data_IF_279266039635
#
_entry.id   IF_279266039635
#
_cell.length_a   1.000
_cell.length_b   1.000
_cell.length_c   1.000
_cell.angle_alpha   90.00
_cell.angle_beta   90.00
_cell.angle_gamma   90.00
#
_symmetry.space_group_name_H-M   'P 1'
#
loop_
_entity.id
_entity.type
_entity.pdbx_description
1 polymer ?
#
# COMPACT_ATOMS: atom_id res chain seq x y z
N UNK A 1 2.30 -13.04 -3.42
CA UNK A 1 2.52 -12.36 -5.19
C UNK A 1 1.72 -11.19 -5.10
N UNK A 2 2.59 -10.90 -5.96
CA UNK A 2 1.90 -9.03 -6.32
C UNK A 2 1.55 -9.47 -8.11
N UNK A 3 0.60 -9.16 -8.49
CA UNK A 3 0.11 -8.79 -9.98
C UNK A 3 0.50 -6.95 -10.26
N UNK A 4 1.06 -7.06 -11.39
CA UNK A 4 1.64 -5.81 -11.41
C UNK A 4 1.46 -5.22 -13.32
N UNK A 5 0.79 -3.71 -13.64
CA UNK A 5 1.46 -4.09 -15.06
C UNK A 5 2.98 -3.87 -15.39
N UNK A 6 3.16 -4.46 -16.48
CA UNK A 6 4.46 -4.92 -17.01
C UNK A 6 5.22 -4.12 -17.81
N UNK A 7 5.07 -2.62 -16.96
CA UNK A 7 5.77 -1.53 -17.00
C UNK A 7 7.42 -1.20 -16.76
N UNK A 8 8.15 -1.71 -17.11
CA UNK A 8 9.41 -1.60 -16.88
C UNK A 8 10.22 -0.16 -15.82
N UNK A 9 9.19 0.54 -15.54
CA UNK A 9 10.10 1.37 -14.80
C UNK A 9 10.56 0.87 -13.59
N UNK A 10 11.15 1.12 -13.10
CA UNK A 10 11.84 1.00 -12.05
C UNK A 10 11.89 1.98 -10.44
N UNK A 11 10.08 2.60 -10.84
CA UNK A 11 9.24 3.53 -10.14
C UNK A 11 8.50 2.73 -9.56
N UNK A 12 8.46 3.81 -8.19
CA UNK A 12 7.34 3.09 -7.22
C UNK A 12 5.59 3.39 -8.01
N UNK A 13 5.82 4.45 -8.87
CA UNK A 13 4.58 5.03 -9.62
C UNK A 13 4.15 3.91 -10.96
N UNK A 14 3.84 2.90 -10.32
CA UNK A 14 3.03 1.66 -10.77
C UNK A 14 2.14 2.30 -12.03
N UNK A 15 1.96 1.83 -13.38
CA UNK A 15 0.75 2.07 -14.08
C UNK A 15 -0.39 1.50 -13.67
N UNK A 16 -1.61 1.65 -14.07
CA UNK A 16 -2.81 1.00 -13.19
C UNK A 16 -2.86 -0.26 -13.69
N UNK A 17 -3.50 -0.78 -13.35
CA UNK A 17 -4.45 -2.17 -14.00
C UNK A 17 -5.69 -2.33 -13.30
N UNK A 18 -6.89 -2.47 -14.49
CA UNK A 18 -8.02 -2.54 -14.32
C UNK A 18 -8.31 -4.04 -13.40
N UNK A 19 -8.64 -3.81 -12.21
CA UNK A 19 -9.62 -5.19 -11.30
C UNK A 19 -11.03 -4.99 -11.66
N UNK A 20 -11.60 -6.46 -12.29
CA UNK A 20 -12.74 -6.70 -12.17
C UNK A 20 -13.49 -7.64 -11.19
N UNK A 21 -14.28 -7.05 -10.47
CA UNK A 21 -14.71 -8.22 -9.44
C UNK A 21 -14.59 -10.42 -9.96
N UNK A 22 -15.18 -9.98 -11.52
CA UNK A 22 -14.31 -11.33 -11.99
C UNK A 22 -13.45 -11.62 -11.65
N UNK A 23 -12.41 -10.65 -11.81
CA UNK A 23 -10.99 -11.45 -11.90
C UNK A 23 -10.57 -11.59 -10.58
N UNK A 24 -11.12 -11.15 -9.09
CA UNK A 24 -10.54 -11.07 -8.05
C UNK A 24 -11.28 -12.60 -7.51
N UNK A 25 -12.46 -12.77 -8.00
CA UNK A 25 -13.48 -14.16 -7.79
C UNK A 25 -12.57 -15.05 -8.39
N UNK A 26 -12.01 -14.86 -9.61
CA UNK A 26 -11.06 -15.94 -10.07
C UNK A 26 -9.95 -16.29 -9.03
N UNK A 27 -9.65 -15.30 -8.53
CA UNK A 27 -8.38 -15.16 -8.35
C UNK A 27 -8.23 -16.29 -6.83
N UNK A 28 -9.59 -15.86 -6.32
CA UNK A 28 -9.86 -16.37 -4.46
C UNK A 28 -10.30 -17.51 -4.77
N UNK A 29 -10.54 -18.46 -6.23
CA UNK A 29 -10.65 -19.30 -6.28
C UNK A 29 -9.77 -20.35 -6.59
N UNK A 30 -8.79 -19.69 -6.74
CA UNK A 30 -7.43 -20.69 -6.89
C UNK A 30 -6.54 -21.31 -5.55
N UNK A 31 -6.30 -22.61 -5.85
CA UNK A 31 -5.65 -23.31 -4.78
C UNK A 31 -4.48 -22.22 -4.37
N UNK A 32 -4.20 -22.80 -3.03
CA UNK A 32 -2.90 -22.09 -1.94
C UNK A 32 -3.13 -20.49 -2.15
N UNK A 33 -4.16 -20.02 -2.57
CA UNK A 33 -4.99 -18.48 -2.08
C UNK A 33 -5.32 -18.52 -0.98
N UNK A 34 -5.24 -17.83 -0.14
CA UNK A 34 -5.85 -17.46 1.12
C UNK A 34 -6.09 -16.22 0.98
N UNK A 35 -6.19 -15.20 0.51
CA UNK A 35 -6.81 -13.53 0.55
C UNK A 35 -5.87 -12.68 -1.01
N UNK A 36 -6.82 -12.16 -0.99
CA UNK A 36 -6.69 -11.51 -2.44
C UNK A 36 -7.25 -10.07 -2.37
N UNK A 37 -6.36 -9.23 -2.22
CA UNK A 37 -6.44 -7.86 -2.20
C UNK A 37 -5.96 -6.69 -3.15
N UNK A 38 -6.72 -5.20 -3.60
CA UNK A 38 -5.94 -4.39 -3.37
C UNK A 38 -4.94 -3.62 -3.62
N UNK A 39 -3.56 -2.99 -4.08
CA UNK A 39 -3.48 -1.80 -3.77
C UNK A 39 -2.74 -0.66 -4.62
N UNK A 40 -2.82 0.57 -3.91
CA UNK A 40 -2.47 1.50 -4.92
C UNK A 40 -1.33 2.33 -4.29
N UNK A 41 -0.08 2.39 -4.87
CA UNK A 41 0.93 3.03 -4.69
C UNK A 41 1.46 4.74 -5.33
N UNK A 42 1.73 5.47 -4.27
CA UNK A 42 2.26 6.52 -4.84
C UNK A 42 3.26 7.18 -4.02
N UNK A 43 4.62 8.05 -4.84
CA UNK A 43 5.43 8.55 -4.22
C UNK A 43 5.17 9.54 -3.52
N UNK A 44 6.01 9.86 -2.38
CA UNK A 44 5.72 11.71 -1.67
C UNK A 44 6.52 11.84 -1.05
N UNK A 45 6.19 13.06 -0.18
CA UNK A 45 7.83 13.56 0.69
C UNK A 45 6.76 13.75 1.74
N UNK A 46 7.39 13.53 3.15
CA UNK A 46 6.87 13.80 4.23
C UNK A 46 7.63 14.90 4.40
N UNK A 47 7.12 16.10 5.39
CA UNK A 47 7.57 17.28 5.35
C UNK A 47 7.25 17.79 6.78
N UNK A 48 8.11 17.67 8.08
CA UNK A 48 8.15 18.39 9.27
C UNK A 48 8.91 19.64 9.61
N UNK A 49 8.54 20.41 10.46
CA UNK A 49 9.34 21.46 10.53
C UNK A 49 10.77 21.98 10.44
N UNK A 50 11.40 20.41 10.54
CA UNK A 50 12.90 20.07 10.43
C UNK A 50 13.61 18.95 9.69
N UNK A 51 12.93 18.17 8.45
CA UNK A 51 13.04 17.40 7.73
C UNK A 51 12.11 17.04 6.31
N UNK A 52 12.85 16.68 5.29
CA UNK A 52 12.02 16.24 4.26
C UNK A 52 12.38 14.64 4.40
N UNK A 53 11.48 13.84 4.10
CA UNK A 53 11.71 12.59 3.75
C UNK A 53 10.52 12.00 2.40
N UNK A 54 11.74 11.12 2.04
CA UNK A 54 10.85 10.62 0.64
C UNK A 54 10.07 9.16 1.15
N UNK A 55 8.99 8.58 1.04
CA UNK A 55 7.47 7.62 1.09
C UNK A 55 7.68 7.15 -0.02
N UNK A 56 6.87 6.10 -0.02
CA UNK A 56 5.61 5.70 -0.74
C UNK A 56 4.30 5.17 -0.36
N UNK A 57 3.32 6.10 -0.35
CA UNK A 57 2.26 5.93 0.32
C UNK A 57 1.30 4.45 -0.53
N UNK A 58 1.05 3.70 0.61
CA UNK A 58 0.46 2.42 0.16
C UNK A 58 -0.72 2.52 0.19
N UNK A 59 -1.40 2.51 -0.56
CA UNK A 59 -2.96 2.26 0.24
C UNK A 59 -3.60 0.96 -0.18
N UNK A 60 -4.13 0.58 0.74
CA UNK A 60 -4.75 -0.81 0.99
C UNK A 60 -6.02 -1.03 1.11
N UNK A 61 -6.69 -2.27 0.88
CA UNK A 61 -7.96 -2.12 1.55
C UNK A 61 -8.11 -3.68 2.38
N UNK A 62 -6.58 -4.39 2.90
CA UNK A 62 -6.64 -5.35 3.36
C UNK A 62 -5.64 -5.38 4.42
N UNK A 63 -6.08 -5.00 5.87
CA UNK A 63 -5.43 -4.62 6.98
C UNK A 63 -5.09 -5.78 7.74
N UNK A 64 -5.07 -6.57 7.88
CA UNK A 64 -5.04 -7.77 9.06
C UNK A 64 -3.71 -8.17 8.97
N UNK A 65 -2.90 -8.05 7.87
CA UNK A 65 -1.32 -8.43 7.78
C UNK A 65 -1.14 -7.14 9.00
N UNK A 66 -1.77 -5.86 8.76
CA UNK A 66 -0.82 -4.67 9.49
C UNK A 66 -1.28 -4.71 10.88
N UNK A 67 -2.49 -5.43 11.20
CA UNK A 67 -3.12 -5.34 12.23
C UNK A 67 -2.38 -5.99 13.57
N UNK A 68 -1.76 -7.58 12.84
CA UNK A 68 -0.52 -8.18 13.96
C UNK A 68 0.61 -7.55 14.28
N UNK A 69 0.78 -6.44 13.23
CA UNK A 69 2.37 -5.71 13.12
C UNK A 69 2.32 -4.42 14.25
N UNK A 70 0.67 -4.06 14.61
CA UNK A 70 0.51 -2.63 15.25
C UNK A 70 1.34 -2.54 17.16
N UNK A 71 1.88 -1.57 17.22
CA UNK A 71 2.81 -1.51 18.30
C UNK A 71 1.70 -0.48 19.06
N UNK A 72 1.64 0.44 18.53
CA UNK A 72 0.78 1.64 18.95
C UNK A 72 -0.55 2.16 18.34
N UNK A 73 -2.03 2.97 18.92
CA UNK A 73 -2.49 3.63 18.30
C UNK A 73 -4.03 2.33 17.59
N UNK A 74 -4.49 2.67 16.48
CA UNK A 74 -5.13 1.77 15.90
C UNK A 74 -5.20 2.02 14.12
N UNK A 75 -5.84 1.27 13.56
CA UNK A 75 -5.75 1.23 12.09
C UNK A 75 -6.71 2.29 11.85
N UNK A 76 -6.35 2.67 10.64
CA UNK A 76 -7.17 4.12 9.59
C UNK A 76 -8.61 3.63 9.44
N UNK A 77 -9.17 4.97 10.18
CA UNK A 77 -10.91 5.02 10.00
C UNK A 77 -11.43 5.84 9.39
N UNK A 78 -10.55 6.73 8.85
CA UNK A 78 -10.81 8.13 8.35
C UNK A 78 -9.74 8.01 6.69
N UNK A 79 -10.31 8.82 5.79
CA UNK A 79 -9.73 8.67 4.44
C UNK A 79 -8.01 9.40 4.77
N UNK A 80 -8.01 10.27 5.45
CA UNK A 80 -6.80 11.26 5.85
C UNK A 80 -5.90 10.26 7.08
N UNK A 81 -6.33 9.14 7.34
CA UNK A 81 -5.71 9.07 8.64
C UNK A 81 -4.68 7.92 7.63
N UNK A 82 -3.43 7.39 8.25
CA UNK A 82 -2.52 6.79 8.62
C UNK A 82 -2.00 6.22 9.10
N UNK A 83 -1.15 4.97 9.06
CA UNK A 83 0.16 4.40 10.36
C UNK A 83 1.37 4.20 9.17
N UNK A 84 2.22 4.74 10.59
CA UNK A 84 3.59 4.66 10.18
C UNK A 84 4.69 3.81 10.84
N UNK A 85 5.56 3.22 10.53
CA UNK A 85 6.64 2.83 10.86
C UNK A 85 7.14 3.12 12.45
N UNK A 86 7.65 2.43 13.22
CA UNK A 86 8.06 3.22 14.65
C UNK A 86 9.29 3.40 13.89
N UNK A 87 9.67 3.12 13.27
CA UNK A 87 11.48 3.86 12.71
C UNK A 87 10.96 4.93 12.03
N UNK A 88 10.22 5.29 10.86
CA UNK A 88 9.91 6.26 10.07
C UNK A 88 9.36 7.47 11.71
N UNK A 89 8.27 7.07 12.39
CA UNK A 89 7.77 7.82 13.14
C UNK A 89 9.26 8.65 14.06
N UNK A 90 10.19 7.69 15.09
CA UNK A 90 11.54 8.21 15.59
C UNK A 90 12.02 8.91 14.52
N UNK A 91 12.41 8.67 13.03
CA UNK A 91 13.24 9.16 12.75
C UNK A 91 12.54 10.84 12.39
N UNK A 92 11.37 11.24 12.26
CA UNK A 92 10.52 12.23 12.07
C UNK A 92 9.90 12.87 13.18
N UNK A 93 10.32 12.37 14.43
CA UNK A 93 9.88 12.90 15.67
C UNK A 93 8.21 12.43 16.02
N UNK A 94 7.32 11.99 15.45
CA UNK A 94 6.09 12.05 15.38
C UNK A 94 5.69 10.71 15.98
N UNK A 95 4.51 10.99 16.76
CA UNK A 95 3.50 10.16 17.23
C UNK A 95 2.24 10.16 17.05
N UNK A 96 1.31 9.33 17.53
CA UNK A 96 0.07 8.90 17.38
C UNK A 96 -0.78 9.76 17.66
N UNK A 97 -1.45 10.86 17.00
CA UNK A 97 -2.13 12.00 17.05
C UNK A 97 -1.99 13.33 16.53
N UNK A 98 -0.44 13.12 15.82
CA UNK A 98 0.10 14.00 15.23
C UNK A 98 -0.50 13.98 13.76
N UNK A 99 -0.17 15.31 12.99
CA UNK A 99 -0.80 16.01 11.67
C UNK A 99 0.97 15.81 10.98
N UNK A 100 0.80 15.46 9.40
CA UNK A 100 1.71 15.39 9.09
C UNK A 100 1.70 15.87 7.59
N UNK A 101 2.37 16.76 6.66
CA UNK A 101 2.31 17.37 5.36
C UNK A 101 2.63 16.43 4.38
N UNK A 102 2.28 15.44 3.58
CA UNK A 102 2.56 14.84 2.28
C UNK A 102 2.67 15.69 1.30
N UNK A 103 3.66 15.79 0.14
CA UNK A 103 3.55 16.23 -0.86
C UNK A 103 3.57 15.26 -1.56
N UNK A 104 2.71 15.30 -2.57
CA UNK A 104 3.23 14.44 -3.98
C UNK A 104 2.95 14.94 -5.08
N UNK A 105 4.11 14.56 -5.98
CA UNK A 105 4.44 15.31 -7.15
C UNK A 105 4.01 14.69 -8.57
N UNK A 106 3.25 15.06 -9.23
CA UNK A 106 3.10 14.52 -10.80
C UNK A 106 3.06 16.03 -11.49
N UNK A 107 1.96 15.75 -12.23
CA UNK A 107 1.89 17.47 -12.74
C UNK A 107 1.59 18.12 -12.56
N UNK A 108 1.05 18.08 -11.24
CA UNK A 108 0.43 19.09 -10.45
C UNK A 108 1.53 18.92 -9.18
N UNK A 109 2.05 19.84 -8.19
CA UNK A 109 1.94 19.45 -6.69
C UNK A 109 0.70 19.96 -5.91
N UNK A 110 0.32 18.23 -5.69
CA UNK A 110 -0.55 18.40 -4.69
C UNK A 110 -0.20 17.78 -2.91
N UNK A 111 -1.10 18.69 -1.81
CA UNK A 111 -0.57 18.57 -0.79
C UNK A 111 -1.71 17.78 -0.17
N UNK A 112 -1.25 16.77 1.07
CA UNK A 112 -2.41 16.83 1.75
C UNK A 112 -2.08 16.52 3.14
N UNK A 113 -2.82 16.67 4.09
CA UNK A 113 -2.75 16.98 5.68
C UNK A 113 -3.14 15.56 6.25
N UNK A 114 -2.28 14.41 6.58
CA UNK A 114 -2.52 13.34 7.39
C UNK A 114 -2.17 13.18 8.89
N UNK A 115 -2.77 12.53 8.97
CA UNK A 115 -2.96 12.24 10.93
C UNK A 115 -2.71 10.77 10.61
N UNK A 116 -1.64 10.41 11.94
CA UNK A 116 -1.10 9.53 12.02
C UNK A 116 -2.15 8.89 13.64
N UNK A 117 -2.97 7.77 12.86
CA UNK A 117 -3.62 6.57 13.95
C UNK A 117 -3.05 5.83 14.78
N UNK A 118 -1.94 5.57 13.99
CA UNK A 118 -1.18 4.26 14.64
C UNK A 118 0.25 4.40 13.93
N UNK A 119 1.16 3.64 14.77
CA UNK A 119 2.49 3.02 14.78
C UNK A 119 2.66 1.10 14.07
N UNK A 120 3.00 0.90 13.47
CA UNK A 120 3.65 -0.73 13.34
C UNK A 120 4.89 -1.06 12.68
N UNK A 121 5.22 -2.25 13.04
CA UNK A 121 6.94 -2.83 12.87
C UNK A 121 6.85 -4.33 12.32
N UNK A 122 6.38 -4.60 11.13
CA UNK A 122 7.16 -5.39 10.35
C UNK A 122 7.76 -5.86 10.59
N UNK A 123 9.38 -5.43 11.27
CA UNK A 123 10.61 -6.23 11.40
C UNK A 123 11.13 -6.06 10.03
N UNK A 124 10.52 -5.16 8.72
CA UNK A 124 11.56 -5.34 7.85
C UNK A 124 11.70 -3.92 7.16
N UNK A 125 13.16 -3.68 7.11
CA UNK A 125 14.02 -2.50 7.48
C UNK A 125 13.60 -1.60 6.39
N UNK A 126 13.55 -2.39 5.23
CA UNK A 126 13.25 -1.39 3.88
C UNK A 126 11.77 -0.97 3.87
N UNK A 127 10.69 -1.73 4.28
CA UNK A 127 9.76 -1.24 4.43
C UNK A 127 9.01 -0.69 5.47
N UNK A 128 9.32 -0.34 6.49
CA UNK A 128 9.77 0.40 7.75
C UNK A 128 10.01 1.71 7.45
N UNK A 129 10.79 1.43 6.42
CA UNK A 129 11.64 2.87 6.32
C UNK A 129 10.89 3.98 5.17
N UNK A 130 10.21 3.38 4.31
CA UNK A 130 9.87 3.93 3.07
C UNK A 130 8.31 3.91 3.32
N UNK A 131 7.31 3.11 3.59
CA UNK A 131 5.90 2.68 3.89
C UNK A 131 4.99 4.01 4.75
N UNK A 132 4.41 5.00 4.22
CA UNK A 132 3.05 5.22 4.64
C UNK A 132 1.78 4.75 4.37
N UNK A 133 0.70 4.18 4.95
CA UNK A 133 -0.03 3.03 5.03
C UNK A 133 -1.68 3.98 5.03
N UNK A 134 -2.23 3.51 4.26
CA UNK A 134 -3.58 4.71 4.21
C UNK A 134 -4.74 4.44 3.54
N UNK A 135 -5.97 4.64 3.18
CA UNK A 135 -7.13 4.12 2.58
C UNK A 135 -6.17 4.21 0.89
N UNK A 136 -6.64 3.23 0.31
CA UNK A 136 -6.26 2.79 -1.03
C UNK A 136 -7.08 4.28 -2.06
N UNK A 137 -8.31 4.81 -1.55
CA UNK A 137 -9.27 5.37 -2.25
C UNK A 137 -8.17 6.74 -2.35
N UNK A 138 -7.88 6.95 -1.09
CA UNK A 138 -6.89 8.08 -1.24
C UNK A 138 -5.74 8.79 -2.30
N UNK A 139 -5.49 7.22 -2.38
CA UNK A 139 -4.24 7.28 -3.62
C UNK A 139 -4.71 7.16 -5.29
N UNK A 140 -6.10 6.55 -5.18
CA UNK A 140 -7.19 6.73 -6.35
C UNK A 140 -7.33 8.09 -6.61
N UNK A 141 -7.74 8.78 -5.71
CA UNK A 141 -8.17 10.15 -5.81
C UNK A 141 -6.92 11.15 -6.38
N UNK A 142 -5.69 10.88 -5.93
CA UNK A 142 -4.43 11.46 -6.05
C UNK A 142 -4.33 11.13 -7.18
N UNK A 143 -4.14 9.82 -8.27
CA UNK A 143 -3.34 9.22 -9.08
C UNK A 143 -4.85 9.79 -10.32
N UNK A 144 -6.35 10.31 -9.49
CA UNK A 144 -7.24 10.39 -11.04
C UNK A 144 -7.76 8.76 -11.21
N UNK A 145 -7.47 8.31 -10.76
CA UNK A 145 -8.17 6.67 -11.03
C UNK A 145 -9.74 6.32 -10.25
N UNK A 146 -10.31 5.32 -11.33
CA UNK A 146 -11.58 4.84 -11.32
C UNK A 146 -11.78 4.11 -9.64
N UNK A 147 -12.14 3.64 -9.29
CA UNK A 147 -12.39 3.09 -8.16
C UNK A 147 -12.01 1.01 -8.81
N UNK A 148 -12.15 1.03 -10.34
CA UNK A 148 -11.51 -0.07 -10.45
C UNK A 148 -10.13 -0.69 -10.97
N UNK A 149 -9.61 0.80 -10.38
CA UNK A 149 -7.66 0.76 -10.75
C UNK A 149 -7.02 0.64 -9.76
N UNK A 150 -5.74 -0.22 -9.96
CA UNK A 150 -4.95 -0.35 -8.90
C UNK A 150 -3.81 -0.10 -9.30
N UNK A 151 -2.45 0.08 -8.41
CA UNK A 151 -1.51 -0.61 -8.61
C UNK A 151 -0.91 -1.81 -9.15
N UNK A 152 -2.28 -2.91 -8.35
CA UNK A 152 -1.89 -3.95 -8.28
C UNK A 152 -2.54 -4.68 -7.48
N UNK A 153 -2.51 -5.82 -7.90
CA UNK A 153 -3.30 -6.84 -6.82
C UNK A 153 -2.41 -7.82 -5.99
N UNK A 154 -2.56 -7.48 -4.83
CA UNK A 154 -2.14 -8.70 -3.41
C UNK A 154 -2.40 -9.81 -3.64
N UNK A 155 -1.50 -11.14 -3.74
CA UNK A 155 -2.31 -12.76 -3.33
C UNK A 155 -1.41 -13.07 -1.97
N UNK A 156 -2.01 -13.18 -0.96
CA UNK A 156 -1.52 -14.15 0.14
C UNK A 156 -2.00 -15.54 -0.23
N UNK A 157 -0.70 -16.25 0.10
CA UNK A 157 -0.82 -17.85 0.46
C UNK A 157 -0.88 -18.22 1.76
N UNK A 158 -1.25 -19.47 1.27
CA UNK A 158 -1.67 -20.34 2.64
C UNK A 158 -0.64 -20.79 3.09
N UNK A 159 0.23 -21.20 2.43
CA UNK A 159 1.43 -22.33 2.69
C UNK A 159 2.80 -21.76 1.63
N UNK A 160 3.67 -21.18 2.27
CA UNK A 160 4.90 -20.75 1.48
C UNK A 160 5.24 -22.20 0.75
N UNK A 161 5.19 -23.03 1.12
CA UNK A 161 5.60 -24.37 0.47
C UNK A 161 4.74 -24.77 -1.20
N UNK A 162 3.97 -23.89 -1.35
CA UNK A 162 2.96 -23.81 -2.87
C UNK A 162 3.25 -22.58 -3.16
N UNK A 163 4.35 -21.88 -2.73
CA UNK A 163 4.25 -20.59 -3.64
C UNK A 163 4.30 -20.26 -4.89
N UNK A 164 5.22 -21.05 -5.44
CA UNK A 164 5.75 -21.16 -7.08
C UNK A 164 4.67 -22.10 -7.86
N UNK A 165 3.90 -22.79 -6.99
CA UNK A 165 2.58 -23.41 -7.58
C UNK A 165 1.75 -22.40 -7.92
N UNK A 166 1.26 -21.55 -6.92
CA UNK A 166 0.19 -20.51 -6.75
C UNK A 166 0.59 -19.59 -7.15
N UNK A 167 1.84 -19.02 -7.69
CA UNK A 167 2.67 -18.21 -8.68
C UNK A 167 2.23 -18.45 -10.21
N UNK A 168 2.34 -19.79 -10.34
CA UNK A 168 2.06 -20.06 -12.08
C UNK A 168 0.56 -20.12 -12.34
N UNK A 169 -0.15 -20.48 -11.45
CA UNK A 169 -1.67 -20.24 -11.38
C UNK A 169 -2.42 -18.92 -11.13
N UNK A 170 -1.39 -18.08 -11.30
CA UNK A 170 -1.89 -16.96 -10.82
C UNK A 170 -1.92 -16.17 -12.15
N UNK A 171 -0.19 -16.81 -12.42
CA UNK A 171 0.08 -15.86 -13.86
C UNK A 171 -1.02 -16.50 -15.11
N UNK A 172 -1.05 -17.84 -14.97
CA UNK A 172 -1.90 -18.08 -16.25
C UNK A 172 -3.82 -17.88 -15.85
N UNK A 173 -4.23 -17.60 -14.95
CA UNK A 173 -5.01 -16.80 -14.83
C UNK A 173 -5.20 -15.14 -15.32
N UNK A 174 -4.38 -14.48 -15.14
CA UNK A 174 -4.09 -12.87 -15.27
C UNK A 174 -3.35 -12.60 -16.75
N UNK A 175 -2.84 -13.31 -17.24
CA UNK A 175 -2.26 -13.49 -18.56
C UNK A 175 -3.17 -13.61 -20.03
N UNK A 176 -5.11 -13.48 -19.29
CA UNK A 176 -6.10 -13.63 -20.10
C UNK A 176 -6.59 -12.42 -20.36
#
# INVERSE_FOLDING_TARGET
IQVVNFDNNATYELQPVEVSDSLMLKLKGLPHVKEVSTFASKPGILKTDSAFHGVIFKGTDYWDYFSSNMVSGSLPTEKNEVIISTVLASQLHLTVGDAILCYFVQDDLRVRRLYISGLYNTCMSEMDRLFVLGDIQLVRQLNQWKDTQASGIEILVDDLRYLQEAADRVYFATAN
#
